data_IF_501871539937
#
_entry.id   IF_501871539937
#
_cell.length_a   1.000
_cell.length_b   1.000
_cell.length_c   1.000
_cell.angle_alpha   90.00
_cell.angle_beta   90.00
_cell.angle_gamma   90.00
#
_symmetry.space_group_name_H-M   'P 1'
#
loop_
_entity.id
_entity.type
_entity.pdbx_description
1 polymer ?
#
# COMPACT_ATOMS: atom_id res chain seq x y z
N UNK A 1 1.97 10.08 -17.04
CA UNK A 1 0.89 10.29 -17.27
C UNK A 1 0.76 11.92 -17.12
N UNK A 2 0.07 12.83 -17.14
CA UNK A 2 0.29 14.79 -16.72
C UNK A 2 -0.48 15.03 -15.26
N UNK A 3 1.26 15.35 -14.92
CA UNK A 3 0.15 16.06 -13.77
C UNK A 3 0.36 17.56 -13.27
N UNK A 4 0.03 18.28 -14.03
CA UNK A 4 -0.39 19.69 -14.32
C UNK A 4 -1.73 19.60 -13.87
N UNK A 5 -2.46 18.75 -13.97
CA UNK A 5 -3.96 19.49 -13.37
C UNK A 5 -4.72 19.16 -12.22
N UNK A 6 -3.38 18.66 -11.91
CA UNK A 6 -4.23 18.40 -10.16
C UNK A 6 -4.03 19.97 -9.44
N UNK A 7 -2.56 20.65 -9.84
CA UNK A 7 -2.19 22.42 -9.66
C UNK A 7 -3.21 23.33 -9.87
N UNK A 8 -4.28 23.24 -10.71
CA UNK A 8 -5.33 23.89 -11.09
C UNK A 8 -6.49 24.27 -9.88
N UNK A 9 -7.27 25.70 -9.89
CA UNK A 9 -8.16 25.53 -9.19
C UNK A 9 -9.23 24.54 -9.59
N UNK A 10 -9.81 23.85 -8.24
CA UNK A 10 -10.47 22.95 -8.45
C UNK A 10 -12.00 23.02 -9.00
N UNK A 11 -12.63 24.52 -9.04
CA UNK A 11 -13.77 24.60 -10.18
C UNK A 11 -13.59 25.09 -11.20
N UNK A 12 -12.47 24.73 -11.40
CA UNK A 12 -12.12 24.88 -13.06
C UNK A 12 -12.29 23.95 -14.20
N UNK A 13 -12.73 24.12 -15.22
CA UNK A 13 -13.27 23.38 -16.02
C UNK A 13 -11.94 22.24 -17.03
N UNK A 14 -10.84 22.66 -16.56
CA UNK A 14 -9.36 22.46 -16.84
C UNK A 14 -9.10 21.04 -15.97
N UNK A 15 -9.63 21.43 -14.82
CA UNK A 15 -9.41 20.47 -13.38
C UNK A 15 -9.96 19.06 -13.85
N UNK A 16 -11.19 19.82 -14.36
CA UNK A 16 -12.48 18.73 -14.19
C UNK A 16 -11.57 17.40 -15.51
N UNK A 17 -11.47 18.24 -16.16
CA UNK A 17 -11.22 17.52 -17.50
C UNK A 17 -10.02 16.79 -17.32
N UNK A 18 -8.67 17.51 -16.85
CA UNK A 18 -7.91 16.61 -15.79
C UNK A 18 -7.86 15.77 -15.37
N UNK A 19 -9.25 15.21 -14.22
CA UNK A 19 -9.70 14.46 -13.88
C UNK A 19 -9.65 13.04 -14.52
N UNK A 20 -11.23 13.37 -15.05
CA UNK A 20 -11.65 12.87 -16.05
C UNK A 20 -10.13 12.04 -17.16
N UNK A 21 -9.34 12.74 -17.73
CA UNK A 21 -8.38 11.98 -18.18
C UNK A 21 -7.58 11.40 -17.62
N UNK A 22 -7.17 11.47 -16.50
CA UNK A 22 -6.13 10.63 -15.15
C UNK A 22 -7.23 9.58 -15.15
N UNK A 23 -8.59 9.55 -14.91
CA UNK A 23 -9.15 8.04 -14.54
C UNK A 23 -9.23 7.28 -15.69
N UNK A 24 -9.41 7.83 -16.88
CA UNK A 24 -9.58 6.88 -18.17
C UNK A 24 -8.65 6.62 -18.80
N UNK A 25 -7.46 7.53 -18.66
CA UNK A 25 -5.83 6.70 -18.97
C UNK A 25 -5.39 5.90 -17.60
N UNK A 26 -5.43 5.40 -16.43
CA UNK A 26 -5.35 4.64 -14.78
C UNK A 26 -6.48 3.86 -15.45
N UNK A 27 -7.47 3.76 -15.94
CA UNK A 27 -8.01 2.24 -16.19
C UNK A 27 -7.49 1.74 -17.41
N UNK A 28 -7.27 2.79 -18.57
CA UNK A 28 -6.21 1.71 -19.69
C UNK A 28 -4.83 0.90 -18.84
N UNK A 29 -4.53 1.46 -18.49
CA UNK A 29 -3.00 1.44 -18.00
C UNK A 29 -3.14 0.28 -17.52
N UNK A 30 -4.53 -0.23 -16.56
CA UNK A 30 -4.73 -1.21 -15.59
C UNK A 30 -5.45 -2.46 -16.24
N UNK A 31 -5.70 -2.41 -17.48
CA UNK A 31 -6.22 -3.17 -18.66
C UNK A 31 -8.20 -3.30 -18.10
N UNK A 32 -8.34 -2.24 -18.40
CA UNK A 32 -10.05 -1.51 -18.08
C UNK A 32 -10.62 -2.25 -17.09
N UNK A 33 -10.24 -2.09 -15.73
CA UNK A 33 -11.13 -2.40 -14.69
C UNK A 33 -12.25 -2.05 -14.41
N UNK A 34 -13.58 -2.32 -14.03
CA UNK A 34 -14.78 -1.77 -13.52
C UNK A 34 -14.47 -1.09 -12.52
N UNK A 35 -13.39 -1.31 -11.37
CA UNK A 35 -13.26 -0.30 -10.21
C UNK A 35 -12.01 0.17 -10.25
N UNK A 36 -11.65 1.20 -9.54
CA UNK A 36 -9.99 1.28 -9.30
C UNK A 36 -9.71 2.16 -8.32
N UNK A 37 -8.79 1.77 -7.57
CA UNK A 37 -8.18 3.09 -5.98
C UNK A 37 -8.52 4.64 -6.60
N UNK A 38 -9.73 4.99 -5.47
CA UNK A 38 -9.73 6.00 -5.42
C UNK A 38 -8.82 7.31 -4.91
N UNK A 39 -8.14 8.17 -5.57
CA UNK A 39 -7.17 8.46 -5.05
C UNK A 39 -7.52 10.06 -4.38
N UNK A 40 -8.97 10.18 -3.68
CA UNK A 40 -9.32 11.95 -3.41
C UNK A 40 -8.93 11.74 -2.19
N UNK A 41 -9.22 12.88 -1.36
CA UNK A 41 -8.76 13.29 -0.21
C UNK A 41 -9.37 12.42 1.20
N UNK A 42 -10.50 11.81 0.99
CA UNK A 42 -10.96 10.79 1.61
C UNK A 42 -10.68 8.92 1.67
N UNK A 43 -10.99 8.74 0.03
CA UNK A 43 -10.33 7.66 -0.08
C UNK A 43 -9.30 6.79 -0.32
N UNK A 44 -8.23 7.96 0.05
CA UNK A 44 -6.12 7.77 0.02
C UNK A 44 -6.22 6.41 -0.67
N UNK A 45 -6.42 6.19 -1.84
CA UNK A 45 -6.00 4.80 -2.63
C UNK A 45 -6.93 3.79 -1.76
N UNK A 46 -7.42 3.85 -0.55
CA UNK A 46 -7.70 2.50 -0.12
C UNK A 46 -8.81 1.63 -0.22
N UNK A 47 -9.54 2.20 -0.91
CA UNK A 47 -10.87 1.49 -1.43
C UNK A 47 -11.19 1.95 -3.16
N UNK A 48 -11.38 0.88 -3.37
CA UNK A 48 -12.17 0.57 -5.24
C UNK A 48 -13.32 2.13 -5.57
N UNK A 49 -13.43 2.41 -6.67
CA UNK A 49 -14.69 2.91 -6.93
C UNK A 49 -14.47 3.33 -8.46
N UNK A 50 -16.24 3.08 -8.93
CA UNK A 50 -15.95 3.70 -10.17
C UNK A 50 -15.57 4.54 -10.42
N UNK A 51 -15.05 4.39 -12.27
CA UNK A 51 -14.53 5.48 -12.48
C UNK A 51 -15.12 6.64 -12.60
N UNK A 52 -16.91 6.76 -12.70
CA UNK A 52 -17.69 7.94 -12.69
C UNK A 52 -17.36 8.65 -10.99
N UNK A 53 -17.33 7.45 -9.73
CA UNK A 53 -17.30 8.38 -9.08
C UNK A 53 -16.00 8.57 -8.07
N UNK A 54 -14.79 8.40 -8.97
CA UNK A 54 -13.52 8.43 -8.93
C UNK A 54 -13.13 10.02 -9.38
N UNK A 55 -13.67 10.61 -10.35
CA UNK A 55 -13.81 11.64 -11.29
C UNK A 55 -14.85 12.68 -9.85
N UNK A 56 -15.70 12.27 -9.85
CA UNK A 56 -16.67 12.81 -8.98
C UNK A 56 -15.85 13.42 -7.70
N UNK A 57 -15.38 12.34 -6.90
CA UNK A 57 -14.56 12.78 -5.80
C UNK A 57 -13.19 13.52 -6.13
N UNK A 58 -12.78 13.12 -6.91
CA UNK A 58 -11.21 14.26 -7.40
C UNK A 58 -12.14 15.64 -7.86
N UNK A 59 -13.11 16.16 -8.33
CA UNK A 59 -13.36 17.48 -8.15
C UNK A 59 -14.20 17.85 -6.94
N UNK A 60 -14.86 16.91 -6.13
CA UNK A 60 -15.75 17.36 -4.80
C UNK A 60 -14.54 17.44 -3.83
N UNK A 61 -13.93 16.51 -3.76
CA UNK A 61 -12.84 16.49 -2.54
C UNK A 61 -11.30 16.73 -2.68
N UNK A 62 -11.24 16.89 -3.93
CA UNK A 62 -9.82 16.76 -4.22
C UNK A 62 -8.86 15.65 -4.55
N UNK A 63 -7.52 15.53 -4.59
CA UNK A 63 -6.92 14.63 -4.67
C UNK A 63 -5.98 14.76 -3.17
N UNK A 64 -5.76 13.61 -2.55
CA UNK A 64 -4.66 13.00 -1.43
C UNK A 64 -3.69 13.97 -1.76
N UNK A 65 -3.45 14.72 -0.47
CA UNK A 65 -1.96 15.49 -0.48
C UNK A 65 -0.88 14.82 -0.95
N UNK A 66 -0.56 13.94 -0.21
CA UNK A 66 0.85 12.94 -0.66
C UNK A 66 0.68 12.10 -1.76
N UNK A 67 -0.23 12.08 -2.30
CA UNK A 67 -0.47 11.09 -3.78
C UNK A 67 -0.05 11.91 -4.36
N UNK A 68 -1.16 13.47 -4.68
CA UNK A 68 -0.72 14.49 -5.71
C UNK A 68 0.74 15.18 -5.72
N UNK A 69 1.64 14.88 -4.73
CA UNK A 69 3.38 14.98 -4.60
C UNK A 69 4.14 13.90 -4.84
N UNK A 70 3.51 12.67 -5.31
CA UNK A 70 4.05 11.33 -5.58
C UNK A 70 4.83 11.57 -6.99
N UNK A 71 5.97 11.51 -7.03
CA UNK A 71 7.21 11.12 -8.19
C UNK A 71 6.01 10.25 -9.36
N UNK A 72 5.71 9.41 -8.50
CA UNK A 72 5.11 8.38 -9.64
C UNK A 72 3.72 8.07 -8.55
N UNK A 73 2.37 7.94 -9.67
CA UNK A 73 0.77 7.44 -9.97
C UNK A 73 0.84 6.07 -9.76
N UNK A 74 1.92 4.98 -9.42
CA UNK A 74 2.66 3.62 -9.02
C UNK A 74 0.89 2.65 -9.33
N UNK A 75 -0.29 3.01 -8.44
CA UNK A 75 -1.10 2.54 -8.08
C UNK A 75 -2.27 2.76 -9.53
N UNK A 76 -2.28 3.72 -10.36
CA UNK A 76 -2.45 4.18 -11.50
C UNK A 76 -2.08 3.96 -12.95
N UNK A 77 -0.86 2.92 -12.63
CA UNK A 77 0.15 2.32 -14.21
C UNK A 77 0.78 3.61 -14.20
N UNK A 78 1.08 4.46 -13.84
CA UNK A 78 2.46 5.22 -13.84
C UNK A 78 3.58 4.78 -14.03
N UNK A 79 4.20 4.72 -15.20
CA UNK A 79 5.55 4.11 -15.12
C UNK A 79 6.45 4.77 -14.76
N UNK A 80 7.32 4.58 -14.36
CA UNK A 80 8.58 5.98 -14.33
C UNK A 80 9.36 5.47 -15.15
N UNK A 81 9.80 6.08 -16.46
CA UNK A 81 10.93 5.73 -17.20
C UNK A 81 12.09 6.57 -16.96
N UNK A 82 13.25 5.89 -16.12
CA UNK A 82 14.33 6.51 -16.41
C UNK A 82 15.02 6.63 -17.17
N UNK A 83 15.13 7.81 -17.87
CA UNK A 83 15.77 8.72 -18.39
C UNK A 83 16.81 9.36 -17.52
N UNK A 84 17.51 9.02 -16.73
CA UNK A 84 18.82 9.12 -16.54
C UNK A 84 20.00 9.30 -17.07
N UNK A 85 20.84 10.35 -17.76
CA UNK A 85 22.08 9.56 -17.88
C UNK A 85 22.91 8.99 -16.73
N UNK A 86 23.36 7.88 -17.30
CA UNK A 86 24.17 7.37 -15.90
C UNK A 86 25.26 7.42 -14.63
N UNK A 87 24.80 6.70 -13.64
CA UNK A 87 25.51 6.78 -12.54
C UNK A 87 25.59 5.46 -12.33
N UNK A 88 26.77 4.65 -12.42
CA UNK A 88 26.55 2.76 -11.87
C UNK A 88 25.88 2.69 -10.65
N UNK A 89 25.29 1.46 -10.90
CA UNK A 89 24.99 0.81 -9.62
C UNK A 89 24.65 -0.83 -10.36
N UNK A 90 25.39 -2.46 -9.88
CA UNK A 90 25.52 -3.36 -11.02
C UNK A 90 24.01 -3.90 -9.57
N UNK A 91 22.93 -3.09 -9.53
CA UNK A 91 21.81 -4.22 -8.65
C UNK A 91 20.85 -4.45 -9.81
N UNK A 92 20.66 -3.87 -10.86
CA UNK A 92 19.45 -4.07 -11.41
C UNK A 92 18.94 -5.35 -12.80
N UNK A 93 20.51 -5.76 -12.48
CA UNK A 93 20.42 -6.98 -13.39
C UNK A 93 19.36 -7.90 -12.86
N UNK A 94 19.44 -8.24 -11.96
CA UNK A 94 18.82 -9.41 -10.78
C UNK A 94 17.32 -9.10 -10.74
N UNK A 95 16.90 -7.82 -10.71
CA UNK A 95 15.51 -7.82 -10.55
C UNK A 95 14.89 -7.58 -12.38
N UNK A 96 15.61 -6.65 -13.25
CA UNK A 96 15.79 -7.26 -14.81
C UNK A 96 15.30 -8.78 -15.17
N UNK A 97 16.59 -9.77 -14.77
CA UNK A 97 16.18 -11.13 -15.53
C UNK A 97 14.63 -11.76 -14.31
N UNK A 98 15.04 -11.12 -13.02
CA UNK A 98 13.16 -12.19 -12.83
C UNK A 98 11.84 -11.28 -13.18
N UNK A 99 12.08 -10.16 -13.61
CA UNK A 99 10.81 -9.47 -14.26
C UNK A 99 10.51 -10.16 -15.69
N UNK A 100 11.70 -10.53 -16.69
CA UNK A 100 11.53 -11.44 -17.84
C UNK A 100 11.05 -12.65 -17.15
N UNK A 101 11.59 -13.26 -16.56
CA UNK A 101 11.64 -14.86 -16.05
C UNK A 101 10.05 -14.95 -15.65
N UNK A 102 9.41 -14.49 -15.20
CA UNK A 102 7.64 -14.11 -14.08
C UNK A 102 6.88 -14.16 -15.43
N UNK A 103 7.17 -12.89 -16.49
CA UNK A 103 6.32 -12.61 -17.49
C UNK A 103 6.58 -14.29 -18.90
N UNK A 104 7.49 -14.87 -18.91
CA UNK A 104 7.85 -16.16 -19.87
C UNK A 104 7.00 -16.94 -19.43
N UNK A 105 7.01 -16.88 -18.11
CA UNK A 105 6.32 -18.37 -16.88
C UNK A 105 4.44 -18.48 -17.34
N UNK A 106 4.07 -17.11 -17.72
CA UNK A 106 2.78 -17.39 -17.53
C UNK A 106 2.10 -17.41 -19.40
N UNK A 107 2.96 -18.48 -20.23
CA UNK A 107 2.40 -19.00 -21.51
C UNK A 107 1.84 -20.45 -21.75
N UNK A 108 1.62 -21.05 -20.21
CA UNK A 108 1.22 -22.37 -20.65
C UNK A 108 0.45 -22.85 -19.01
N UNK A 109 -0.98 -22.54 -19.45
CA UNK A 109 -2.10 -23.85 -18.67
C UNK A 109 -3.41 -23.05 -18.39
N UNK A 110 -4.24 -23.20 -19.63
CA UNK A 110 -5.77 -22.98 -19.48
C UNK A 110 -6.31 -24.05 -18.25
N UNK A 111 -7.89 -23.58 -17.59
CA UNK A 111 -8.57 -24.16 -17.25
C UNK A 111 -8.52 -24.09 -15.90
N UNK A 112 -9.40 -23.62 -14.62
CA UNK A 112 -10.77 -23.21 -14.84
C UNK A 112 -11.31 -22.31 -13.72
N UNK A 113 -12.21 -21.58 -14.16
CA UNK A 113 -12.70 -20.29 -13.06
C UNK A 113 -13.58 -20.78 -11.85
N UNK A 114 -14.47 -19.74 -11.19
CA UNK A 114 -13.62 -18.91 -10.07
C UNK A 114 -14.25 -18.81 -8.14
N UNK A 115 -13.67 -18.89 -7.50
CA UNK A 115 -14.66 -18.45 -6.58
C UNK A 115 -14.31 -16.91 -5.70
N UNK A 116 -15.65 -16.29 -5.91
CA UNK A 116 -16.01 -15.62 -4.71
C UNK A 116 -15.84 -14.41 -4.01
N UNK A 117 -16.05 -13.32 -4.46
CA UNK A 117 -16.53 -12.16 -3.84
C UNK A 117 -16.41 -12.40 -2.32
N UNK A 118 -16.17 -11.61 -1.12
CA UNK A 118 -16.29 -11.60 0.15
C UNK A 118 -15.62 -10.03 0.63
N UNK A 119 -17.11 -9.56 0.62
CA UNK A 119 -17.20 -8.85 1.08
C UNK A 119 -16.77 -8.03 2.77
N UNK A 120 -16.88 -6.79 2.78
CA UNK A 120 -17.36 -6.10 4.18
C UNK A 120 -16.06 -5.48 4.88
N UNK A 121 -15.95 -4.63 5.84
CA UNK A 121 -16.74 -3.63 6.15
C UNK A 121 -15.82 -2.79 6.98
N UNK A 122 -16.38 -1.33 7.42
CA UNK A 122 -16.02 -0.25 8.14
C UNK A 122 -16.33 -0.91 9.95
N UNK A 123 -15.66 -1.21 10.21
CA UNK A 123 -15.48 -1.30 12.02
C UNK A 123 -15.13 -0.43 12.37
N UNK A 124 -15.68 0.78 13.23
CA UNK A 124 -15.67 1.80 13.43
C UNK A 124 -15.09 1.54 14.90
N UNK A 125 -13.92 1.58 15.37
CA UNK A 125 -13.18 2.63 16.89
C UNK A 125 -12.63 3.40 17.01
N UNK A 126 -13.20 4.84 17.52
CA UNK A 126 -11.88 5.62 17.64
C UNK A 126 -11.30 5.50 18.81
N UNK A 127 -10.26 4.43 18.43
CA UNK A 127 -9.83 4.20 19.34
C UNK A 127 -8.74 5.15 19.33
N UNK A 128 -7.65 6.06 20.43
CA UNK A 128 -6.80 7.00 20.30
C UNK A 128 -5.92 5.67 19.89
N UNK A 129 -5.00 5.98 18.71
CA UNK A 129 -3.97 5.52 18.65
C UNK A 129 -2.68 5.10 19.38
N UNK A 130 -2.48 4.23 20.37
CA UNK A 130 -1.56 3.99 21.44
C UNK A 130 0.00 3.78 20.65
N UNK A 131 1.00 4.32 21.06
CA UNK A 131 2.37 4.18 20.89
C UNK A 131 2.66 3.18 21.56
N UNK A 132 3.56 1.86 21.05
CA UNK A 132 4.15 1.11 21.77
C UNK A 132 5.84 0.44 21.20
N UNK A 133 6.20 0.03 22.39
CA UNK A 133 7.34 -0.77 21.82
C UNK A 133 6.87 -2.21 21.75
N UNK A 134 7.92 -2.70 20.37
CA UNK A 134 7.44 -4.26 19.69
C UNK A 134 8.77 -4.97 20.76
N UNK A 135 7.89 -5.81 21.53
CA UNK A 135 9.65 -6.65 21.85
C UNK A 135 9.82 -7.88 21.11
N UNK A 136 11.16 -8.39 21.45
CA UNK A 136 11.48 -9.47 20.46
C UNK A 136 10.92 -10.63 20.49
N UNK A 137 10.84 -11.47 19.57
CA UNK A 137 9.78 -13.01 19.51
C UNK A 137 9.89 -13.66 20.02
N UNK A 138 11.77 -13.78 20.48
CA UNK A 138 12.41 -15.22 21.05
C UNK A 138 11.96 -14.76 22.91
N UNK A 139 11.23 -13.74 23.42
CA UNK A 139 11.33 -13.37 24.81
C UNK A 139 13.03 -13.00 25.35
N UNK A 140 13.76 -12.43 24.55
CA UNK A 140 14.92 -11.83 25.50
C UNK A 140 14.23 -10.91 26.00
N UNK A 141 13.18 -10.17 25.86
CA UNK A 141 12.74 -8.77 26.20
C UNK A 141 13.40 -7.65 25.69
N UNK A 142 14.26 -7.41 24.88
CA UNK A 142 14.67 -6.35 24.33
C UNK A 142 13.29 -5.47 23.42
N UNK A 143 13.48 -3.98 23.10
CA UNK A 143 12.55 -3.28 22.56
C UNK A 143 13.09 -3.59 21.14
N UNK A 144 12.55 -4.15 20.23
CA UNK A 144 13.20 -4.09 18.72
C UNK A 144 12.67 -3.02 18.18
N UNK A 145 11.63 -2.09 18.52
CA UNK A 145 10.92 -1.55 17.48
C UNK A 145 10.19 -0.43 18.25
N UNK A 146 9.57 0.96 17.73
CA UNK A 146 8.67 1.48 18.03
C UNK A 146 7.33 1.56 17.21
N UNK A 147 6.40 1.07 17.18
CA UNK A 147 4.99 1.40 16.54
C UNK A 147 3.88 1.62 17.31
N UNK A 148 2.32 1.96 16.31
CA UNK A 148 1.21 2.08 16.53
C UNK A 148 0.38 0.85 16.37
N UNK A 149 -0.50 0.54 17.65
CA UNK A 149 -1.52 -0.34 17.08
C UNK A 149 -2.73 0.61 16.18
N UNK A 150 -2.74 -0.01 15.50
CA UNK A 150 -3.82 0.09 14.57
C UNK A 150 -5.33 -0.41 14.67
N UNK A 151 -4.92 -2.29 14.79
CA UNK A 151 -6.64 -2.96 14.77
C UNK A 151 -5.64 -3.73 15.80
N UNK A 152 -6.73 -4.74 16.50
CA UNK A 152 -6.87 -5.98 17.85
C UNK A 152 -7.51 -6.96 16.83
N UNK A 153 -8.52 -6.55 15.78
CA UNK A 153 -9.20 -6.97 15.21
C UNK A 153 -8.91 -8.75 14.83
N UNK A 154 -8.92 -10.04 14.64
CA UNK A 154 -8.63 -11.16 14.24
C UNK A 154 -8.32 -11.39 13.33
N UNK A 155 -9.55 -10.61 12.21
CA UNK A 155 -10.36 -11.01 10.92
C UNK A 155 -9.41 -9.89 10.10
N UNK A 156 -8.42 -8.65 10.94
CA UNK A 156 -8.15 -7.84 10.13
C UNK A 156 -6.93 -8.54 9.44
N UNK A 157 -5.83 -7.94 8.18
CA UNK A 157 -5.72 -8.33 7.52
C UNK A 157 -4.01 -7.82 7.79
N UNK A 158 -2.94 -8.18 7.28
CA UNK A 158 -1.59 -7.82 7.28
C UNK A 158 -0.82 -8.68 6.15
N UNK A 159 -0.83 -8.06 5.09
CA UNK A 159 -0.46 -8.67 3.93
C UNK A 159 -1.33 -9.85 3.21
N UNK A 160 -2.24 -9.71 3.52
CA UNK A 160 -3.42 -10.25 3.37
C UNK A 160 -3.43 -11.54 4.19
N UNK A 161 -2.79 -12.05 5.07
CA UNK A 161 -2.66 -13.28 5.94
C UNK A 161 -3.60 -12.19 7.20
N UNK A 162 -4.97 -12.63 7.97
CA UNK A 162 -5.75 -12.79 9.00
C UNK A 162 -4.48 -12.90 10.24
N UNK A 163 -4.54 -11.70 11.23
CA UNK A 163 -4.23 -11.23 12.48
C UNK A 163 -4.28 -12.46 13.03
N UNK A 164 -5.25 -13.38 13.46
CA UNK A 164 -5.67 -14.52 14.45
C UNK A 164 -6.03 -14.05 15.64
N UNK A 165 -6.14 -14.88 16.43
CA UNK A 165 -6.60 -14.71 17.96
C UNK A 165 -4.60 -14.11 18.58
N UNK A 166 -4.89 -13.35 19.31
CA UNK A 166 -3.90 -12.60 20.36
C UNK A 166 -2.68 -12.05 19.41
N UNK A 167 -2.95 -11.36 18.41
CA UNK A 167 -1.98 -10.52 17.01
C UNK A 167 -2.64 -9.10 17.28
N UNK A 168 -1.65 -8.00 17.13
CA UNK A 168 -2.21 -6.76 16.94
C UNK A 168 -1.64 -6.82 15.51
N UNK A 169 -2.33 -5.54 14.29
CA UNK A 169 -1.67 -4.87 13.74
C UNK A 169 -0.93 -3.88 13.89
N UNK A 170 0.01 -3.62 13.77
CA UNK A 170 0.95 -2.70 13.98
C UNK A 170 1.72 -1.85 12.96
N UNK A 171 1.69 -0.38 12.85
CA UNK A 171 2.60 0.51 11.65
C UNK A 171 3.69 0.77 12.73
N UNK A 172 4.86 0.22 11.82
CA UNK A 172 6.29 0.38 12.42
C UNK A 172 6.92 2.00 12.12
N UNK A 173 6.98 2.66 13.27
CA UNK A 173 7.40 3.77 12.85
C UNK A 173 9.37 3.90 12.82
N UNK A 174 9.74 2.93 14.01
CA UNK A 174 11.26 3.41 14.04
C UNK A 174 11.69 1.83 14.46
N UNK A 175 12.71 1.47 13.76
CA UNK A 175 13.74 0.24 14.33
C UNK A 175 14.76 1.10 15.45
N UNK A 176 14.59 -0.02 16.14
CA UNK A 176 15.89 -0.18 17.67
C UNK A 176 16.68 -1.35 17.36
N UNK A 177 16.47 -2.27 16.55
CA UNK A 177 17.43 -3.24 16.41
C UNK A 177 17.16 -3.52 14.83
N UNK A 178 17.98 -3.33 13.97
CA UNK A 178 18.05 -3.51 12.73
C UNK A 178 17.35 -5.11 12.12
N UNK A 179 18.32 -5.52 12.59
CA UNK A 179 18.80 -7.02 12.02
C UNK A 179 17.50 -8.00 13.21
N UNK A 180 17.00 -7.46 14.00
CA UNK A 180 16.08 -8.53 14.75
C UNK A 180 15.08 -9.12 13.72
N UNK A 181 14.54 -10.16 14.05
CA UNK A 181 12.96 -10.94 12.94
C UNK A 181 12.24 -10.16 13.65
N UNK A 182 11.31 -10.14 12.75
CA UNK A 182 9.79 -10.08 12.50
C UNK A 182 9.53 -11.56 12.75
N UNK A 183 7.81 -11.22 14.03
CA UNK A 183 7.18 -12.41 13.49
C UNK A 183 6.48 -13.58 12.60
N UNK A 184 6.37 -12.86 11.76
CA UNK A 184 5.46 -13.43 10.32
C UNK A 184 6.31 -12.86 9.62
N UNK A 185 7.77 -13.51 9.05
CA UNK A 185 8.70 -12.78 7.94
C UNK A 185 7.95 -13.55 6.51
N UNK A 186 8.00 -11.67 5.63
CA UNK A 186 7.85 -12.57 4.30
C UNK A 186 8.95 -12.45 3.15
N UNK A 187 9.13 -12.14 1.99
CA UNK A 187 9.59 -11.90 0.73
C UNK A 187 10.28 -10.42 1.16
N UNK A 188 9.22 -10.16 1.38
CA UNK A 188 9.63 -8.88 1.67
C UNK A 188 10.24 -7.55 3.16
N UNK A 189 9.50 -8.14 3.94
CA UNK A 189 10.18 -8.16 5.28
C UNK A 189 10.43 -9.24 5.99
N UNK A 190 11.72 -9.32 6.34
CA UNK A 190 12.28 -10.36 7.34
C UNK A 190 13.09 -9.72 8.28
N UNK A 191 13.57 -8.83 8.55
CA UNK A 191 14.33 -8.34 9.63
C UNK A 191 13.23 -6.81 9.98
N UNK A 192 13.64 -6.06 11.18
CA UNK A 192 13.13 -5.07 11.63
C UNK A 192 13.30 -3.66 10.85
N UNK A 193 14.44 -3.84 9.89
CA UNK A 193 14.67 -2.68 9.01
C UNK A 193 14.09 -2.46 7.71
N UNK A 194 13.71 -3.87 7.86
CA UNK A 194 12.65 -3.75 6.44
C UNK A 194 11.01 -3.42 6.90
N UNK A 195 10.12 -3.61 8.11
CA UNK A 195 9.63 -3.26 8.57
C UNK A 195 9.33 -1.75 8.53
N UNK A 196 9.99 -0.96 8.71
CA UNK A 196 9.67 0.47 9.00
C UNK A 196 8.83 0.98 7.72
N UNK A 197 7.82 1.58 8.31
CA UNK A 197 6.58 2.35 7.14
C UNK A 197 6.16 1.18 6.72
N UNK A 198 6.05 -0.22 7.12
CA UNK A 198 5.24 -1.04 6.64
C UNK A 198 4.59 -1.39 8.14
N UNK A 199 3.21 -2.47 7.51
CA UNK A 199 2.53 -2.66 8.52
C UNK A 199 2.86 -4.61 8.66
N UNK A 200 2.83 -4.77 10.55
CA UNK A 200 3.39 -6.15 10.33
C UNK A 200 1.92 -6.79 11.94
N UNK A 201 2.37 -7.97 11.87
CA UNK A 201 1.53 -8.77 13.00
C UNK A 201 2.44 -8.63 14.00
N UNK A 202 2.03 -8.73 15.04
CA UNK A 202 2.85 -8.54 15.66
C UNK A 202 2.15 -9.51 17.90
N UNK A 203 2.66 -10.60 18.29
CA UNK A 203 1.67 -10.99 19.35
C UNK A 203 1.63 -9.62 20.59
N UNK A 204 0.24 -9.78 21.11
CA UNK A 204 0.19 -8.66 22.24
C UNK A 204 1.00 -9.16 23.43
N UNK A 205 1.30 -10.49 23.83
CA UNK A 205 2.22 -10.15 24.98
C UNK A 205 3.76 -9.57 24.69
N UNK A 206 3.87 -9.31 23.70
CA UNK A 206 4.65 -8.78 22.97
C UNK A 206 4.73 -7.33 22.64
N UNK A 207 4.05 -7.01 23.33
CA UNK A 207 3.42 -5.39 22.63
C UNK A 207 3.64 -4.50 24.56
N UNK A 208 4.40 -3.64 24.49
CA UNK A 208 4.49 -2.92 25.50
C UNK A 208 3.98 -1.69 25.43
N UNK A 209 2.65 -0.90 26.09
CA UNK A 209 2.41 0.44 25.23
C UNK A 209 2.95 1.43 26.25
N UNK A 210 2.84 2.59 25.51
CA UNK A 210 3.62 3.92 26.45
C UNK A 210 2.77 4.78 26.94
#
# INVERSE_FOLDING_TARGET
>A
MDKAWVWLPRNSLEYEAGATKFVVESASNLGNPSEMFCPCLLCRNVCHQSMDTVVEHLVIKGMDQKYKRSKCWSLHGDIMNEKTPNVDSSENEAYELFRIHLSTLDESTKKSSPLQSGTNSTGTSKGSKKNCFLLDCDNSGEQVAIGRVCSTDPEDKVHLCPLGPNASKIWVEVSKIDGARVWRPNSEIQVISDAVGNWVAWPNKHIVFM
#
